data_IF_631064014976
#
_entry.id   IF_631064014976
#
_cell.length_a   1.000
_cell.length_b   1.000
_cell.length_c   1.000
_cell.angle_alpha   90.00
_cell.angle_beta   90.00
_cell.angle_gamma   90.00
#
_symmetry.space_group_name_H-M   'P 1'
#
loop_
_entity.id
_entity.type
_entity.pdbx_description
1 polymer ?
#
# COMPACT_ATOMS: atom_id res chain seq x y z
N UNK A 1 17.66 20.00 18.47
CA UNK A 1 17.55 19.01 17.97
C UNK A 1 16.06 19.04 17.36
N UNK A 2 15.71 18.68 15.87
CA UNK A 2 15.15 19.07 15.06
C UNK A 2 13.90 17.65 14.81
N UNK A 3 12.69 17.74 14.62
CA UNK A 3 12.31 16.71 14.53
C UNK A 3 12.35 15.73 12.63
N UNK A 4 13.03 14.88 12.36
CA UNK A 4 13.05 15.00 11.02
C UNK A 4 12.74 14.13 10.71
N UNK A 5 11.26 12.85 11.15
CA UNK A 5 9.92 12.31 11.12
C UNK A 5 8.68 12.95 11.02
N UNK A 6 8.03 13.06 9.88
CA UNK A 6 6.89 13.29 9.95
C UNK A 6 5.90 12.15 10.54
N UNK A 7 6.21 11.11 11.18
CA UNK A 7 4.92 10.17 11.75
C UNK A 7 5.44 10.57 13.18
N UNK A 8 6.91 11.21 13.61
CA UNK A 8 7.03 11.34 15.57
C UNK A 8 6.51 13.07 15.45
N UNK A 9 6.20 13.68 14.57
CA UNK A 9 6.01 14.84 14.91
C UNK A 9 4.27 14.60 14.90
N UNK A 10 3.38 13.97 14.54
CA UNK A 10 2.22 13.59 14.02
C UNK A 10 1.67 12.69 15.87
N UNK A 11 2.40 12.13 15.83
CA UNK A 11 2.58 11.78 17.83
C UNK A 11 2.57 13.01 18.33
N UNK A 12 3.25 13.29 18.49
CA UNK A 12 3.67 15.14 19.49
C UNK A 12 2.88 15.58 19.35
N UNK A 13 2.37 15.70 18.44
CA UNK A 13 0.94 17.25 18.34
C UNK A 13 -0.73 16.31 18.10
N UNK A 14 -0.53 14.64 18.36
CA UNK A 14 -2.10 14.46 18.72
C UNK A 14 -2.33 14.16 17.36
N UNK A 15 -2.02 13.75 16.08
CA UNK A 15 -2.51 14.40 14.96
C UNK A 15 -2.50 13.09 13.73
N UNK A 16 -3.00 13.17 12.56
CA UNK A 16 -2.63 12.38 11.72
C UNK A 16 -1.42 12.57 11.13
N UNK A 17 -0.43 11.54 10.68
CA UNK A 17 0.45 11.47 9.85
C UNK A 17 0.07 12.41 8.28
N UNK A 18 -1.22 11.86 8.15
CA UNK A 18 -1.36 13.19 6.52
C UNK A 18 -1.59 14.21 6.77
N UNK A 19 -1.81 14.78 8.01
CA UNK A 19 -2.60 16.25 7.98
C UNK A 19 -1.38 16.85 8.12
N UNK A 20 -0.26 16.30 9.52
CA UNK A 20 0.70 17.33 9.99
C UNK A 20 1.50 17.49 8.41
N UNK A 21 1.61 16.34 7.51
CA UNK A 21 2.61 16.51 6.85
C UNK A 21 1.73 17.50 5.57
N UNK A 22 0.39 17.76 5.29
CA UNK A 22 -0.13 18.54 4.09
C UNK A 22 0.11 19.86 4.82
N UNK A 23 0.46 19.91 6.08
CA UNK A 23 -0.13 21.28 6.84
C UNK A 23 2.02 22.24 6.64
N UNK A 24 2.97 21.23 6.42
CA UNK A 24 4.43 21.48 6.24
C UNK A 24 4.97 21.27 4.89
N UNK A 25 4.09 20.62 4.04
CA UNK A 25 3.98 21.36 2.54
C UNK A 25 3.54 22.37 1.95
N UNK A 26 2.47 22.78 2.74
CA UNK A 26 1.69 24.08 2.52
C UNK A 26 2.65 25.38 2.85
N UNK A 27 3.60 25.11 4.19
CA UNK A 27 4.29 25.99 4.73
C UNK A 27 5.71 25.80 4.08
N UNK A 28 6.23 24.59 2.66
CA UNK A 28 7.60 24.83 2.02
C UNK A 28 8.22 24.28 3.26
N UNK A 29 8.20 23.51 4.63
CA UNK A 29 9.02 23.08 5.38
C UNK A 29 9.28 21.64 4.86
N UNK A 30 8.36 20.70 4.21
CA UNK A 30 8.90 19.73 3.55
C UNK A 30 8.64 19.68 2.18
N UNK A 31 10.55 19.68 1.79
CA UNK A 31 10.92 19.24 0.70
C UNK A 31 9.83 17.65 0.36
N UNK A 32 9.44 17.48 -0.26
CA UNK A 32 9.23 15.86 -1.23
C UNK A 32 8.18 14.95 -0.18
N UNK A 33 7.50 16.14 0.40
CA UNK A 33 6.17 15.53 1.33
C UNK A 33 4.77 15.43 0.06
N UNK A 34 4.16 14.25 -0.42
CA UNK A 34 3.10 14.61 -1.69
C UNK A 34 1.53 14.30 -1.22
N UNK A 35 0.88 15.00 -1.40
CA UNK A 35 -0.80 14.66 -1.36
C UNK A 35 -0.44 13.24 -2.08
N UNK A 36 -1.17 12.27 -0.92
CA UNK A 36 -1.51 10.70 -1.17
C UNK A 36 -2.67 10.46 -2.35
N UNK A 37 -3.53 11.25 -2.60
CA UNK A 37 -4.61 11.28 -3.56
C UNK A 37 -4.35 11.84 -5.07
N UNK A 38 -3.46 12.65 -4.95
CA UNK A 38 -3.24 13.23 -6.25
C UNK A 38 -1.73 12.62 -7.17
N UNK A 39 -1.05 12.26 -6.54
CA UNK A 39 0.43 12.19 -7.24
C UNK A 39 1.00 10.49 -7.20
N UNK A 40 0.37 9.59 -8.05
CA UNK A 40 0.59 8.60 -8.36
C UNK A 40 1.91 7.74 -8.41
N UNK A 41 2.74 9.05 -9.12
CA UNK A 41 3.94 8.27 -9.89
C UNK A 41 4.97 8.22 -8.38
N UNK A 42 4.99 8.78 -7.46
CA UNK A 42 5.98 9.02 -6.14
C UNK A 42 5.57 8.03 -4.77
N UNK A 43 3.99 7.46 -5.12
CA UNK A 43 3.34 6.54 -4.07
C UNK A 43 4.24 5.48 -4.98
N UNK A 44 4.26 4.89 -5.61
CA UNK A 44 5.02 3.78 -6.22
C UNK A 44 6.50 3.07 -5.64
N UNK A 45 6.77 4.15 -5.45
CA UNK A 45 8.53 4.70 -4.96
C UNK A 45 8.83 4.55 -3.49
N UNK A 46 7.58 4.57 -2.78
CA UNK A 46 7.90 4.48 -1.25
C UNK A 46 7.25 3.50 -0.81
N UNK A 47 6.14 2.49 -1.82
CA UNK A 47 5.61 1.46 -1.22
C UNK A 47 6.69 0.23 -2.21
N UNK A 48 7.50 0.86 -3.19
CA UNK A 48 8.02 -0.30 -3.74
C UNK A 48 9.02 -1.24 -3.21
N UNK A 49 9.55 0.07 -2.04
CA UNK A 49 10.69 -1.35 -1.09
C UNK A 49 9.48 -2.19 -0.41
N UNK A 50 8.70 -2.17 -0.36
CA UNK A 50 7.44 -3.34 0.45
C UNK A 50 7.20 -3.98 -0.86
N UNK A 51 7.02 -3.63 -1.91
CA UNK A 51 6.68 -4.48 -3.10
C UNK A 51 7.75 -5.95 -3.68
N UNK A 52 9.01 -5.36 -3.18
CA UNK A 52 9.98 -6.35 -3.25
C UNK A 52 9.87 -7.66 -2.95
N UNK A 53 9.62 -8.98 -4.15
CA UNK A 53 9.49 -10.40 -3.44
C UNK A 53 8.22 -10.54 -3.09
N UNK A 54 6.93 -10.09 -2.69
CA UNK A 54 5.98 -10.20 -1.95
C UNK A 54 4.92 -10.93 -2.54
N UNK A 55 4.76 -10.51 -4.46
CA UNK A 55 4.23 -10.88 -4.97
C UNK A 55 4.72 -12.08 -6.40
N UNK A 56 4.63 -13.19 -5.18
CA UNK A 56 5.30 -14.83 -5.60
C UNK A 56 3.56 -15.36 -6.55
N UNK A 57 4.38 -16.09 -7.66
CA UNK A 57 2.81 -16.96 -8.52
C UNK A 57 3.93 -17.84 -9.12
N UNK A 58 4.82 -18.60 -8.78
CA UNK A 58 5.17 -19.79 -9.43
C UNK A 58 4.41 -21.09 -9.72
N UNK A 59 3.56 -20.54 -8.33
CA UNK A 59 2.34 -22.02 -8.25
C UNK A 59 1.12 -21.30 -7.46
N UNK A 60 0.16 -22.19 -7.45
CA UNK A 60 -1.05 -21.48 -6.87
C UNK A 60 -0.92 -21.45 -5.64
N UNK A 61 -0.08 -22.21 -4.88
CA UNK A 61 0.42 -22.42 -3.01
C UNK A 61 1.50 -20.71 -3.34
N UNK A 62 2.16 -20.35 -4.01
CA UNK A 62 2.81 -19.25 -3.82
C UNK A 62 2.03 -17.73 -3.74
N UNK A 63 1.09 -17.99 -4.87
CA UNK A 63 0.29 -16.93 -4.78
C UNK A 63 -0.70 -16.93 -3.59
N UNK A 64 -1.54 -17.80 -2.87
CA UNK A 64 -1.95 -17.95 -1.85
C UNK A 64 -0.94 -17.08 -0.61
N UNK A 65 0.09 -17.89 -0.90
CA UNK A 65 0.78 -17.17 0.58
C UNK A 65 1.40 -15.73 0.26
N UNK A 66 1.14 -15.33 -0.88
CA UNK A 66 1.57 -13.84 -1.79
C UNK A 66 0.28 -13.10 -0.78
N UNK A 67 -1.19 -13.50 -1.07
CA UNK A 67 -1.93 -13.11 -1.00
C UNK A 67 -1.93 -12.93 0.33
N UNK A 68 -1.72 -13.73 1.23
CA UNK A 68 -2.12 -14.00 2.74
C UNK A 68 -0.85 -12.57 3.58
N UNK A 69 0.53 -12.69 2.73
CA UNK A 69 0.83 -11.43 3.02
C UNK A 69 0.43 -9.59 2.69
N UNK A 70 -0.78 -10.04 1.77
CA UNK A 70 -1.37 -8.65 1.37
C UNK A 70 -2.55 -8.53 2.24
N UNK A 71 -3.35 -9.44 2.47
CA UNK A 71 -4.13 -9.45 3.76
C UNK A 71 -3.56 -9.29 5.30
N UNK A 72 -2.77 -9.65 5.73
CA UNK A 72 -1.87 -9.32 6.73
C UNK A 72 -1.99 -7.71 6.51
N UNK A 73 -0.97 -7.29 5.47
CA UNK A 73 -0.91 -5.97 5.08
C UNK A 73 -1.84 -4.95 5.42
N UNK A 74 -3.06 -5.31 4.58
CA UNK A 74 -4.40 -4.31 4.32
C UNK A 74 -4.21 -4.41 5.91
N UNK A 75 -4.85 -5.61 6.94
CA UNK A 75 -5.26 -5.63 7.91
C UNK A 75 -4.77 -4.72 9.44
N UNK A 76 -3.23 -4.56 8.74
CA UNK A 76 -2.48 -3.85 9.45
C UNK A 76 -2.61 -2.33 9.28
N UNK A 77 -2.83 -2.24 8.23
CA UNK A 77 -3.03 -0.89 7.75
C UNK A 77 -4.87 0.13 8.23
N UNK A 78 -5.69 -1.29 8.34
CA UNK A 78 -6.87 -1.08 8.85
C UNK A 78 -6.99 -0.66 9.95
N UNK A 79 -6.10 -1.08 10.82
CA UNK A 79 -6.07 -1.63 12.35
C UNK A 79 -5.27 0.40 12.65
N UNK A 80 -5.02 1.06 11.93
CA UNK A 80 -4.07 2.14 12.22
C UNK A 80 -4.94 3.46 11.80
N UNK A 81 -6.11 2.99 10.98
CA UNK A 81 -7.20 4.05 9.74
C UNK A 81 -6.08 4.32 8.52
N UNK A 82 -5.28 3.90 8.31
CA UNK A 82 -4.07 4.30 6.96
C UNK A 82 -4.98 3.76 5.87
N UNK A 83 -5.87 4.43 5.63
CA UNK A 83 -6.92 4.36 4.08
C UNK A 83 -5.55 3.93 2.60
N UNK A 84 -4.53 4.81 2.84
CA UNK A 84 -3.70 4.87 1.89
C UNK A 84 -2.86 3.77 1.88
N UNK A 85 -2.79 2.52 2.83
CA UNK A 85 -1.82 1.62 3.18
C UNK A 85 -2.64 0.96 2.50
N UNK A 86 -3.95 0.44 3.04
CA UNK A 86 -5.27 -0.38 2.79
C UNK A 86 -4.81 -0.12 1.06
N UNK A 87 -5.12 1.13 0.36
CA UNK A 87 -5.45 1.00 -0.97
C UNK A 87 -3.56 0.36 -1.55
N UNK A 88 -2.80 0.42 -0.70
CA UNK A 88 -1.16 0.04 -1.88
C UNK A 88 -1.38 -1.64 -1.77
N UNK A 89 -1.93 -2.01 -0.49
CA UNK A 89 -2.02 -3.57 -0.49
C UNK A 89 -3.03 -4.28 -1.51
N UNK A 90 -4.12 -3.23 -1.97
CA UNK A 90 -5.28 -3.64 -3.21
C UNK A 90 -4.20 -3.46 -4.66
N UNK A 91 -3.26 -2.38 -4.56
CA UNK A 91 -2.38 -2.25 -5.54
C UNK A 91 -1.61 -3.30 -5.99
N UNK A 92 -1.27 -4.13 -4.78
CA UNK A 92 -0.15 -5.11 -4.76
C UNK A 92 -0.81 -6.18 -5.33
N UNK A 93 -2.47 -6.47 -4.86
CA UNK A 93 -2.93 -7.55 -5.34
C UNK A 93 -3.34 -7.34 -7.13
N UNK A 94 -3.95 -6.18 -7.67
CA UNK A 94 -3.77 -5.96 -9.07
C UNK A 94 -2.50 -6.25 -9.83
N UNK A 95 -1.28 -6.03 -9.11
CA UNK A 95 -0.27 -6.50 -9.29
C UNK A 95 0.17 -7.99 -10.41
N UNK A 96 0.12 -8.52 -8.74
CA UNK A 96 -0.10 -9.86 -9.45
C UNK A 96 -1.23 -10.46 -10.00
N UNK A 97 -2.43 -10.23 -10.23
CA UNK A 97 -3.72 -10.68 -11.16
C UNK A 97 -2.81 -10.29 -12.26
N UNK A 98 -2.21 -8.87 -12.81
CA UNK A 98 -1.65 -8.67 -14.07
C UNK A 98 -0.67 -9.41 -14.70
N UNK A 99 0.09 -9.92 -13.87
CA UNK A 99 1.73 -10.67 -13.97
C UNK A 99 1.27 -11.91 -14.09
N UNK A 100 0.51 -12.61 -13.19
CA UNK A 100 0.38 -13.80 -13.47
C UNK A 100 -0.52 -14.26 -14.72
N UNK A 101 -1.50 -13.08 -15.19
CA UNK A 101 -2.22 -12.99 -16.45
C UNK A 101 -1.07 -13.03 -17.68
N UNK A 102 -0.32 -12.11 -17.35
CA UNK A 102 0.96 -11.78 -19.02
C UNK A 102 1.48 -13.54 -18.83
N UNK A 103 1.89 -14.18 -17.90
CA UNK A 103 2.32 -15.21 -17.87
C UNK A 103 1.66 -16.69 -18.10
N UNK A 104 0.50 -16.58 -18.69
CA UNK A 104 -0.62 -17.42 -18.74
C UNK A 104 -0.80 -18.14 -17.15
N UNK A 105 -0.98 -18.07 -16.21
CA UNK A 105 -1.08 -18.38 -14.91
C UNK A 105 -2.13 -18.16 -14.66
N UNK A 106 -3.31 -18.98 -15.33
CA UNK A 106 -4.70 -18.29 -14.89
C UNK A 106 -5.25 -18.75 -13.52
N UNK A 107 -4.71 -19.90 -12.88
CA UNK A 107 -5.33 -19.84 -10.97
C UNK A 107 -5.11 -19.05 -10.31
N UNK A 108 -3.35 -18.62 -10.52
CA UNK A 108 -2.70 -18.02 -9.46
C UNK A 108 -3.34 -16.76 -9.67
N UNK A 109 -3.52 -16.01 -11.27
CA UNK A 109 -4.08 -14.95 -10.76
C UNK A 109 -5.60 -14.49 -10.41
N UNK A 110 -6.23 -15.67 -10.77
CA UNK A 110 -7.60 -16.58 -10.19
C UNK A 110 -7.67 -15.58 -8.42
N UNK A 111 -6.05 -16.37 -7.83
CA UNK A 111 -6.45 -16.23 -6.58
C UNK A 111 -6.14 -14.77 -6.16
N UNK A 112 -5.24 -13.85 -7.20
CA UNK A 112 -5.02 -12.57 -6.47
C UNK A 112 -6.48 -12.03 -7.03
N UNK A 113 -7.16 -11.89 -7.95
CA UNK A 113 -8.53 -11.31 -7.84
C UNK A 113 -9.53 -11.75 -7.18
N UNK A 114 -9.54 -13.06 -6.63
CA UNK A 114 -10.62 -13.08 -5.90
C UNK A 114 -10.76 -12.37 -4.68
N UNK A 115 -9.44 -12.22 -3.88
CA UNK A 115 -9.25 -11.69 -2.89
C UNK A 115 -9.51 -9.98 -3.43
N UNK A 116 -8.66 -9.06 -3.93
CA UNK A 116 -8.91 -8.06 -4.42
C UNK A 116 -11.05 -7.32 -4.31
N UNK A 117 -11.34 -8.49 -4.96
CA UNK A 117 -12.84 -8.39 -5.65
C UNK A 117 -13.57 -8.13 -4.38
N UNK A 118 -13.40 -9.25 -2.78
CA UNK A 118 -13.21 -9.61 -1.81
C UNK A 118 -13.34 -8.00 -0.72
N UNK A 119 -12.18 -7.11 -1.11
CA UNK A 119 -11.79 -6.28 0.10
C UNK A 119 -13.07 -5.13 -1.16
N UNK A 120 -12.81 -4.84 -1.92
CA UNK A 120 -13.59 -3.99 -2.91
C UNK A 120 -15.33 -4.27 -2.63
N UNK A 121 -15.86 -5.09 -2.20
CA UNK A 121 -17.35 -5.01 -2.27
C UNK A 121 -17.42 -5.08 -0.66
N UNK A 122 -16.30 -4.31 0.33
CA UNK A 122 -16.53 -3.86 1.77
C UNK A 122 -16.69 -2.35 1.58
N UNK A 123 -16.91 -1.88 0.23
CA UNK A 123 -16.94 0.03 0.35
C UNK A 123 -17.97 0.12 0.32
#
# INVERSE_FOLDING_TARGET
MGITNVAELAREVDSSTSYVAQVLTEAGLLSGYFDLYTTSQQLMNFYSRFSRGIVRFKTPEDARASVERIDQLYRHFEAQGDHSGQHHAQVMALIGVNRARSCNKVEEARIFADWLIEQLKEI
#
